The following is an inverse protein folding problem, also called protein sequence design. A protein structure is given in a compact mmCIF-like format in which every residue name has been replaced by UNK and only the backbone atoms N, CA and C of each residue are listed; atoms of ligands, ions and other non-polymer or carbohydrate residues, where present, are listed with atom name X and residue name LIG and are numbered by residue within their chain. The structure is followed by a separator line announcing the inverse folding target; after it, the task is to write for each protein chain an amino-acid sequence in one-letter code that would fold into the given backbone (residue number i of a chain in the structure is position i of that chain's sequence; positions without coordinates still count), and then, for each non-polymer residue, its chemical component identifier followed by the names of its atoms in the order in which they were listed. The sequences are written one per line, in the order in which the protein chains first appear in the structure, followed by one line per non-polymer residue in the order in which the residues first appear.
data_IF_812047527868
#
_entry.id   IF_812047527868
#
_cell.length_a   1.000
_cell.length_b   1.000
_cell.length_c   1.000
_cell.angle_alpha   90.00
_cell.angle_beta   90.00
_cell.angle_gamma   90.00
#
_symmetry.space_group_name_H-M   'P 1'
#
loop_
_entity.id
_entity.type
_entity.pdbx_description
1 polymer ?
#
# COMPACT_ATOMS: atom_id res chain seq x y z
N UNK A 1 -8.50 0.51 -20.68
CA UNK A 1 -6.90 0.58 -21.80
C UNK A 1 -5.97 -0.11 -20.87
N UNK A 2 -5.52 0.11 -19.64
CA UNK A 2 -4.24 -0.92 -19.35
C UNK A 2 -4.05 -2.29 -19.34
N UNK A 3 -5.59 -2.66 -19.02
CA UNK A 3 -5.83 -4.15 -19.30
C UNK A 3 -5.58 -4.86 -20.62
N UNK A 4 -6.55 -4.04 -21.21
CA UNK A 4 -6.45 -4.26 -22.52
C UNK A 4 -5.09 -4.69 -23.00
N UNK A 5 -4.23 -3.46 -22.41
CA UNK A 5 -2.75 -3.13 -23.61
C UNK A 5 -2.29 -4.53 -22.81
N UNK A 6 -2.03 -4.99 -21.26
CA UNK A 6 -1.59 -6.00 -20.95
C UNK A 6 -1.90 -7.31 -21.44
N UNK A 7 -3.72 -7.35 -22.19
CA UNK A 7 -3.87 -8.69 -22.67
C UNK A 7 -3.38 -8.82 -24.07
N UNK A 8 -2.69 -7.35 -24.74
CA UNK A 8 -1.97 -7.71 -25.98
C UNK A 8 -0.72 -7.61 -26.11
N UNK A 9 -0.17 -8.01 -25.05
CA UNK A 9 1.79 -8.08 -24.83
C UNK A 9 1.64 -9.53 -25.11
N UNK A 10 2.94 -9.95 -26.02
CA UNK A 10 3.43 -11.70 -26.04
C UNK A 10 4.24 -11.89 -24.51
N UNK A 11 4.10 -12.96 -24.56
CA UNK A 11 5.09 -13.43 -23.17
C UNK A 11 6.16 -12.83 -23.00
N UNK A 12 7.00 -12.55 -24.02
CA UNK A 12 8.19 -12.04 -23.69
C UNK A 12 8.30 -10.78 -22.74
N UNK A 13 7.47 -10.03 -23.88
CA UNK A 13 7.35 -8.59 -23.37
C UNK A 13 7.02 -8.40 -21.64
N UNK A 14 5.65 -9.40 -21.79
CA UNK A 14 5.13 -9.21 -20.38
C UNK A 14 6.17 -9.63 -19.23
N UNK A 15 6.59 -11.01 -19.84
CA UNK A 15 8.03 -11.32 -18.49
C UNK A 15 9.00 -10.04 -18.37
N UNK A 16 9.10 -9.43 -19.43
CA UNK A 16 9.90 -8.35 -18.73
C UNK A 16 9.54 -7.12 -18.22
N UNK A 17 8.33 -7.40 -18.20
CA UNK A 17 7.30 -6.16 -18.05
C UNK A 17 7.40 -6.31 -16.38
N UNK A 18 7.03 -7.82 -15.73
CA UNK A 18 6.63 -8.36 -14.65
C UNK A 18 7.94 -8.30 -13.83
N UNK A 19 9.21 -8.35 -14.78
CA UNK A 19 10.19 -8.54 -13.91
C UNK A 19 10.93 -10.14 -12.84
N UNK A 20 9.82 -10.82 -13.35
CA UNK A 20 9.82 -12.27 -12.97
C UNK A 20 10.24 -13.53 -13.33
N UNK A 21 10.40 -14.72 -12.90
CA UNK A 21 11.01 -16.26 -13.33
C UNK A 21 9.63 -16.45 -14.20
N UNK A 22 9.94 -17.59 -14.91
CA UNK A 22 8.94 -18.08 -16.05
C UNK A 22 7.69 -18.57 -15.45
N UNK A 23 8.08 -18.98 -14.39
CA UNK A 23 6.85 -19.93 -13.67
C UNK A 23 5.77 -18.75 -13.56
N UNK A 24 5.91 -17.14 -12.76
CA UNK A 24 5.03 -16.45 -12.51
C UNK A 24 5.00 -15.80 -13.56
N UNK A 25 5.81 -15.29 -14.72
CA UNK A 25 5.39 -15.24 -15.88
C UNK A 25 4.23 -15.55 -16.77
N UNK A 26 4.37 -16.81 -17.26
CA UNK A 26 3.29 -18.12 -16.99
C UNK A 26 2.05 -17.93 -16.74
N UNK A 27 1.95 -17.83 -15.58
CA UNK A 27 0.49 -17.85 -14.71
C UNK A 27 0.74 -16.53 -15.13
N UNK A 28 0.79 -15.01 -14.86
CA UNK A 28 0.39 -13.92 -15.04
C UNK A 28 0.12 -13.60 -16.69
N UNK A 29 0.57 -14.55 -17.80
CA UNK A 29 0.67 -14.43 -18.64
C UNK A 29 -0.83 -14.89 -19.56
N UNK A 30 -1.46 -16.16 -18.68
CA UNK A 30 -2.60 -16.70 -18.76
C UNK A 30 -4.02 -15.82 -17.83
N UNK A 31 -3.42 -15.49 -16.91
CA UNK A 31 -4.49 -14.43 -16.05
C UNK A 31 -4.53 -13.30 -17.13
N UNK A 32 -3.69 -12.41 -17.53
CA UNK A 32 -4.25 -11.61 -18.38
C UNK A 32 -4.96 -11.62 -19.54
N UNK A 33 -4.96 -13.38 -19.90
CA UNK A 33 -5.56 -13.80 -21.46
C UNK A 33 -6.87 -14.17 -21.19
N UNK A 34 -6.91 -14.24 -19.94
CA UNK A 34 -8.45 -15.01 -19.15
C UNK A 34 -9.10 -14.18 -18.47
N UNK A 35 -8.67 -12.90 -17.93
CA UNK A 35 -8.91 -11.60 -17.13
C UNK A 35 -10.40 -11.14 -17.76
N UNK A 36 -11.65 -11.26 -17.24
CA UNK A 36 -12.69 -10.70 -17.30
C UNK A 36 -13.12 -10.02 -16.31
N UNK A 37 -13.02 -8.82 -16.62
CA UNK A 37 -13.39 -7.32 -15.14
C UNK A 37 -14.80 -7.39 -14.67
N UNK A 38 -15.40 -7.87 -15.74
CA UNK A 38 -16.90 -8.15 -14.49
C UNK A 38 -17.25 -8.86 -13.73
N UNK A 39 -16.77 -10.20 -14.03
CA UNK A 39 -16.91 -11.51 -13.06
C UNK A 39 -16.19 -10.67 -11.81
N UNK A 40 -17.13 -11.01 -10.38
CA UNK A 40 -16.75 -10.84 -9.22
C UNK A 40 -15.58 -11.63 -8.67
N UNK A 41 -14.86 -10.52 -7.89
CA UNK A 41 -13.40 -10.78 -7.54
C UNK A 41 -13.34 -11.03 -6.20
N UNK A 42 -12.20 -11.40 -5.94
CA UNK A 42 -12.02 -11.69 -3.74
C UNK A 42 -11.93 -10.28 -4.17
N UNK A 43 -13.02 -10.10 -2.39
CA UNK A 43 -12.39 -9.02 -1.62
C UNK A 43 -10.90 -8.44 -1.31
N UNK A 44 -10.16 -7.10 -1.59
CA UNK A 44 -8.58 -6.89 -1.64
C UNK A 44 -8.26 -6.67 -0.79
N UNK A 45 -8.58 -6.92 0.59
CA UNK A 45 -7.92 -6.85 1.80
C UNK A 45 -7.50 -8.55 2.54
N UNK A 46 -8.66 -9.31 1.48
CA UNK A 46 -8.36 -10.82 1.81
C UNK A 46 -7.34 -11.61 0.68
N UNK A 47 -7.58 -10.64 -1.04
CA UNK A 47 -6.60 -11.04 -2.08
C UNK A 47 -5.04 -10.77 -1.90
N UNK A 48 -4.67 -9.82 -1.04
CA UNK A 48 -3.25 -9.76 -1.26
C UNK A 48 -2.51 -10.44 0.17
N UNK A 49 -1.40 -11.15 -0.24
CA UNK A 49 -0.99 -11.93 1.09
C UNK A 49 0.83 -12.06 1.23
N UNK A 50 1.10 -10.73 0.96
CA UNK A 50 2.44 -10.26 1.46
C UNK A 50 2.61 -9.94 3.02
N UNK A 51 3.56 -9.60 3.61
CA UNK A 51 3.97 -9.26 4.90
C UNK A 51 2.97 -8.51 5.78
N UNK A 52 2.71 -7.48 5.40
CA UNK A 52 2.06 -6.47 5.65
C UNK A 52 0.42 -7.08 5.64
N UNK A 53 -0.05 -7.67 4.39
CA UNK A 53 -1.45 -8.37 4.77
C UNK A 53 -1.26 -9.58 5.96
N UNK A 54 -0.19 -9.95 6.03
CA UNK A 54 -0.04 -11.35 7.10
C UNK A 54 0.24 -10.67 8.28
N UNK A 55 0.85 -9.41 8.70
CA UNK A 55 0.78 -9.01 9.86
C UNK A 55 -0.60 -8.17 10.10
N UNK A 56 -1.24 -7.41 9.64
CA UNK A 56 -2.46 -7.05 9.33
C UNK A 56 -3.59 -7.77 9.68
N UNK A 57 -3.46 -9.31 9.57
CA UNK A 57 -3.58 -10.16 10.01
C UNK A 57 -5.58 -10.12 9.79
N UNK A 58 -6.43 -9.83 8.52
CA UNK A 58 -7.43 -9.13 8.33
C UNK A 58 -8.47 -10.51 9.17
N UNK A 59 -8.30 -11.81 9.12
CA UNK A 59 -8.54 -12.65 9.33
C UNK A 59 -9.04 -13.21 11.41
N UNK A 60 -8.26 -11.83 11.59
CA UNK A 60 -9.33 -11.99 13.45
C UNK A 60 -9.71 -10.66 13.58
N UNK A 61 -10.22 -9.93 11.99
CA UNK A 61 -10.46 -8.76 12.11
C UNK A 61 -12.51 -9.28 12.83
N UNK A 62 -13.06 -8.61 13.72
CA UNK A 62 -14.29 -7.91 14.22
C UNK A 62 -14.75 -7.72 13.29
N UNK A 63 -16.43 -7.47 13.37
CA UNK A 63 -16.82 -6.62 12.42
C UNK A 63 -16.96 -4.99 12.43
N UNK A 64 -16.55 -4.30 13.79
CA UNK A 64 -16.34 -3.24 13.93
C UNK A 64 -14.64 -2.95 12.81
N UNK A 65 -13.97 -3.54 13.22
CA UNK A 65 -12.97 -3.44 12.80
C UNK A 65 -12.27 -3.61 11.17
N UNK A 66 -13.72 -4.65 10.40
CA UNK A 66 -13.82 -4.56 9.16
C UNK A 66 -14.69 -3.19 8.85
N UNK A 67 -15.34 -2.67 9.52
CA UNK A 67 -16.34 -1.49 9.42
C UNK A 67 -15.51 -0.18 8.87
N UNK A 68 -14.15 -0.56 9.96
CA UNK A 68 -13.22 0.73 10.61
C UNK A 68 -12.28 0.81 9.17
N UNK A 69 -12.25 -0.61 8.62
CA UNK A 69 -11.22 -0.59 7.62
C UNK A 69 -11.55 -0.32 6.18
N UNK A 70 -13.17 -0.64 6.22
CA UNK A 70 -13.65 -0.03 5.09
C UNK A 70 -14.06 1.45 4.66
N UNK A 71 -13.78 2.26 6.26
CA UNK A 71 -14.10 3.50 6.13
C UNK A 71 -12.94 4.01 6.06
N UNK A 72 -11.56 3.56 6.39
CA UNK A 72 -10.12 4.07 6.73
C UNK A 72 -9.50 3.87 6.10
N UNK A 73 -8.98 2.31 5.60
CA UNK A 73 -8.13 1.90 4.60
C UNK A 73 -8.47 1.94 3.32
N UNK A 74 -7.25 2.25 3.11
CA UNK A 74 -7.03 2.71 0.93
C UNK A 74 -5.61 1.53 0.57
N UNK A 75 -6.17 0.61 -0.05
CA UNK A 75 -4.87 -0.20 -0.88
C UNK A 75 -4.31 0.43 -2.30
N UNK A 76 -3.20 0.75 -2.47
CA UNK A 76 -2.89 1.36 -3.70
C UNK A 76 -2.47 0.17 -4.73
N UNK A 77 -2.62 0.13 -5.88
CA UNK A 77 -2.21 -0.92 -6.70
C UNK A 77 -2.05 -0.29 -8.03
N UNK A 78 -0.72 -0.85 -8.52
CA UNK A 78 -0.61 -0.37 -10.00
C UNK A 78 -1.37 -1.06 -10.81
N UNK A 79 -2.62 -1.95 -11.16
CA UNK A 79 -3.59 -2.24 -12.09
C UNK A 79 -4.69 -1.47 -11.73
N UNK A 80 -5.09 -1.20 -10.59
CA UNK A 80 -6.61 -1.10 -9.64
C UNK A 80 -6.41 0.63 -9.35
N UNK A 81 -5.26 0.94 -9.49
CA UNK A 81 -5.22 2.45 -8.57
C UNK A 81 -5.41 2.67 -6.79
N UNK A 82 -7.02 2.57 -7.03
CA UNK A 82 -7.10 3.03 -5.63
C UNK A 82 -7.68 1.21 -5.05
N UNK A 83 -8.31 0.93 -4.13
CA UNK A 83 -8.80 -0.13 -3.73
C UNK A 83 -9.59 0.06 -2.21
N UNK A 84 -10.99 -0.36 -2.17
CA UNK A 84 -11.33 -0.10 -0.63
C UNK A 84 -11.13 -1.68 -0.32
N UNK A 85 -11.02 -2.56 0.92
CA UNK A 85 -11.20 -3.32 1.59
C UNK A 85 -11.81 -4.62 0.98
N UNK A 86 -13.07 -4.47 0.56
CA UNK A 86 -14.16 -4.86 -0.24
C UNK A 86 -14.30 -5.13 -1.69
N UNK A 87 -13.50 -3.66 -2.19
CA UNK A 87 -13.29 -4.09 -3.72
C UNK A 87 -13.07 -4.96 -4.26
N UNK A 88 -13.60 -5.79 -5.55
CA UNK A 88 -13.27 -7.38 -5.96
C UNK A 88 -11.98 -6.95 -6.60
N UNK A 89 -10.84 -8.03 -6.43
CA UNK A 89 -9.43 -7.90 -6.81
C UNK A 89 -9.67 -9.27 -7.61
N UNK A 90 -9.69 -9.60 -8.82
CA UNK A 90 -8.93 -10.45 -9.76
C UNK A 90 -7.37 -10.42 -9.66
N UNK A 91 -6.92 -11.98 -9.83
CA UNK A 91 -5.87 -12.18 -9.50
C UNK A 91 -4.84 -11.91 -10.64
N UNK A 92 -3.62 -10.69 -10.35
CA UNK A 92 -2.89 -10.13 -11.48
C UNK A 92 -1.49 -9.99 -10.88
N UNK A 93 -0.64 -9.18 -11.61
CA UNK A 93 0.84 -8.73 -10.98
C UNK A 93 0.84 -7.93 -11.95
N UNK A 94 1.48 -6.54 -11.46
CA UNK A 94 1.58 -5.73 -12.13
C UNK A 94 1.84 -4.34 -10.37
N UNK A 95 3.29 -4.33 -10.38
CA UNK A 95 3.87 -3.34 -9.12
C UNK A 95 4.14 -1.77 -9.86
N UNK A 96 4.00 -1.21 -9.07
CA UNK A 96 3.57 0.83 -9.61
C UNK A 96 5.20 1.27 -10.37
N UNK A 97 6.17 0.54 -9.23
CA UNK A 97 7.27 0.61 -10.77
C UNK A 97 7.57 -0.19 -11.38
N UNK A 98 6.94 -0.67 -12.13
CA UNK A 98 7.01 -1.51 -13.54
C UNK A 98 7.28 -1.04 -14.64
N UNK A 99 8.12 -1.01 -15.19
CA UNK A 99 8.48 -0.35 -16.57
C UNK A 99 7.53 -0.40 -17.44
N UNK A 100 6.74 0.51 -17.46
CA UNK A 100 5.21 -0.16 -18.33
C UNK A 100 5.10 1.39 -19.11
N UNK A 101 6.43 1.18 -20.42
CA UNK A 101 5.98 2.23 -20.95
C UNK A 101 5.19 1.92 -22.23
N UNK A 102 3.95 2.69 -22.26
CA UNK A 102 3.17 2.60 -23.47
C UNK A 102 2.71 3.54 -24.61
N UNK A 103 1.98 3.49 -25.45
CA UNK A 103 1.50 4.32 -26.65
C UNK A 103 0.56 5.81 -25.76
N UNK A 104 0.31 5.57 -24.55
CA UNK A 104 -0.88 7.15 -23.71
C UNK A 104 -0.01 7.08 -22.60
N UNK A 105 1.29 6.48 -21.94
CA UNK A 105 1.67 6.55 -20.94
C UNK A 105 2.89 6.76 -20.78
N UNK A 106 4.23 7.40 -20.17
CA UNK A 106 5.04 7.08 -19.58
C UNK A 106 5.71 6.04 -18.68
N UNK A 107 5.13 5.80 -17.79
CA UNK A 107 5.16 5.00 -16.88
C UNK A 107 3.82 4.86 -16.06
N UNK A 108 3.46 3.96 -15.13
CA UNK A 108 2.36 3.90 -14.47
C UNK A 108 2.01 5.35 -13.47
N UNK A 109 3.09 5.48 -12.96
CA UNK A 109 3.58 7.36 -12.36
C UNK A 109 1.97 8.40 -13.83
N UNK A 110 2.76 8.28 -14.71
CA UNK A 110 1.93 9.17 -15.70
C UNK A 110 0.60 8.81 -15.98
N UNK A 111 0.49 7.61 -16.28
CA UNK A 111 -0.71 6.96 -16.33
C UNK A 111 -1.87 7.22 -15.42
N UNK A 112 -1.41 7.16 -13.87
CA UNK A 112 -2.17 7.59 -12.93
C UNK A 112 -2.43 8.95 -12.41
N UNK A 113 -1.29 9.78 -12.84
CA UNK A 113 -1.51 11.46 -12.69
C UNK A 113 -1.79 11.57 -11.12
N UNK A 114 -2.74 12.53 -11.23
CA UNK A 114 -3.18 13.23 -9.62
C UNK A 114 -4.76 12.16 -9.32
N UNK A 115 -5.34 11.12 -10.07
CA UNK A 115 -6.66 10.26 -10.23
C UNK A 115 -6.51 9.72 -8.83
N UNK A 116 -5.11 9.06 -8.42
CA UNK A 116 -5.26 8.62 -6.79
C UNK A 116 -5.45 9.57 -5.84
N UNK A 117 -4.80 10.47 -5.85
CA UNK A 117 -4.99 11.28 -4.63
C UNK A 117 -6.71 12.43 -4.83
N UNK A 118 -6.86 12.53 -6.31
CA UNK A 118 -8.48 12.80 -6.08
C UNK A 118 -9.24 11.53 -5.29
N UNK A 119 -8.82 10.57 -5.79
CA UNK A 119 -10.05 9.45 -5.25
C UNK A 119 -9.59 9.20 -4.01
N UNK A 120 -8.51 9.85 -2.92
CA UNK A 120 -8.38 9.18 -1.94
C UNK A 120 -8.89 10.55 -0.75
N UNK A 121 -9.28 11.55 -1.75
CA UNK A 121 -10.03 12.76 -1.02
C UNK A 121 -11.24 13.21 -1.63
N UNK A 122 -11.48 12.14 -2.30
CA UNK A 122 -12.84 12.68 -2.51
C UNK A 122 -14.16 12.50 -1.97
N UNK A 123 -14.21 12.28 -0.71
CA UNK A 123 -14.80 12.24 0.57
C UNK A 123 -14.65 13.62 1.16
N UNK A 124 -13.74 14.23 1.06
CA UNK A 124 -13.52 15.52 1.67
C UNK A 124 -12.23 15.01 2.82
N UNK A 125 -11.53 14.11 2.72
CA UNK A 125 -10.78 13.53 3.68
C UNK A 125 -8.98 14.79 3.41
N UNK A 126 -9.08 15.20 4.93
CA UNK A 126 -8.18 16.06 4.79
C UNK A 126 -6.95 15.40 5.42
N UNK A 127 -6.66 14.39 5.73
CA UNK A 127 -5.56 13.34 6.47
C UNK A 127 -5.39 12.16 5.76
N UNK A 128 -4.29 12.24 5.44
CA UNK A 128 -3.50 11.29 4.66
C UNK A 128 -2.08 10.46 5.36
N UNK A 129 -3.02 9.16 6.25
CA UNK A 129 -1.71 8.61 6.96
C UNK A 129 -0.99 7.47 6.03
N UNK A 130 0.29 7.61 5.75
CA UNK A 130 1.11 6.95 4.65
C UNK A 130 1.95 5.86 5.46
N UNK A 131 0.95 4.88 4.97
CA UNK A 131 1.73 3.02 5.10
C UNK A 131 1.76 2.35 4.29
N UNK A 132 1.76 3.31 3.05
CA UNK A 132 2.75 2.66 1.39
C UNK A 132 4.08 2.75 1.56
N UNK A 133 4.51 1.72 0.52
CA UNK A 133 6.19 1.81 0.36
C UNK A 133 6.40 3.04 -0.74
N UNK A 134 7.84 3.62 -0.18
CA UNK A 134 8.18 5.18 -1.11
C UNK A 134 7.67 4.92 -2.54
N UNK A 135 7.23 3.66 -2.97
CA UNK A 135 7.00 2.95 -4.53
C UNK A 135 5.53 3.61 -4.75
N UNK A 136 4.90 3.29 -4.08
CA UNK A 136 3.27 3.14 -3.68
C UNK A 136 2.90 5.04 -4.03
N UNK A 137 3.77 5.28 -2.55
CA UNK A 137 3.53 6.92 -1.92
C UNK A 137 4.19 7.86 -3.04
N UNK A 138 4.98 7.68 -3.87
CA UNK A 138 5.01 8.11 -5.12
C UNK A 138 4.04 8.90 -6.13
N UNK A 139 3.19 7.78 -6.31
CA UNK A 139 2.30 8.28 -7.22
C UNK A 139 0.88 8.84 -6.22
N UNK A 140 1.09 9.39 -4.80
CA UNK A 140 0.21 10.20 -4.74
C UNK A 140 0.80 11.75 -3.93
N UNK A 141 1.67 11.51 -3.21
CA UNK A 141 2.72 12.62 -2.97
C UNK A 141 2.90 13.91 -3.41
N UNK A 142 3.34 13.75 -5.11
CA UNK A 142 3.39 14.76 -5.71
C UNK A 142 2.15 15.79 -5.88
N UNK A 143 1.25 15.30 -5.54
CA UNK A 143 -0.21 16.04 -5.86
C UNK A 143 -1.21 16.01 -4.64
N UNK A 144 -0.62 15.83 -3.36
CA UNK A 144 -1.39 16.56 -2.24
C UNK A 144 -0.93 18.14 -1.62
N UNK A 145 -2.18 18.14 -1.96
CA UNK A 145 -1.99 20.16 -1.41
C UNK A 145 -2.87 20.04 -0.72
N UNK A 146 -2.47 21.31 0.68
CA UNK A 146 -3.37 21.75 1.47
C UNK A 146 -4.92 22.35 1.12
N UNK A 147 -5.36 21.73 1.79
CA UNK A 147 -5.69 21.74 3.60
C UNK A 147 -5.03 20.12 3.54
N UNK A 148 -5.18 18.80 2.68
CA UNK A 148 -4.64 17.72 2.86
C UNK A 148 -3.56 17.69 3.56
N UNK A 149 -3.22 17.43 4.74
CA UNK A 149 -2.65 16.43 5.41
C UNK A 149 -2.03 15.42 4.98
N UNK A 150 -0.35 15.12 4.72
CA UNK A 150 0.43 14.15 4.72
C UNK A 150 1.17 13.89 5.61
N UNK A 151 1.29 12.53 6.37
CA UNK A 151 1.78 12.20 7.76
C UNK A 151 2.74 10.70 7.27
N UNK A 152 3.77 10.72 6.89
CA UNK A 152 4.78 9.66 6.82
C UNK A 152 4.86 9.04 7.92
N UNK A 153 4.79 7.75 8.00
CA UNK A 153 4.80 6.63 9.23
C UNK A 153 6.43 5.89 8.53
N UNK A 154 7.34 6.10 9.45
CA UNK A 154 8.44 5.20 9.43
C UNK A 154 9.03 4.57 10.72
N UNK A 155 9.63 3.01 10.46
CA UNK A 155 9.70 2.24 11.37
C UNK A 155 10.78 1.72 11.16
N UNK A 156 11.57 2.56 12.26
CA UNK A 156 13.65 1.82 12.35
C UNK A 156 14.21 1.64 13.22
N UNK A 157 15.15 1.35 13.78
CA UNK A 157 16.24 1.01 14.87
C UNK A 157 17.18 2.50 14.64
N UNK A 158 17.22 3.61 16.04
CA UNK A 158 18.27 4.26 15.45
C UNK A 158 19.88 3.48 15.82
N UNK A 159 20.28 4.42 15.15
CA UNK A 159 21.66 4.15 15.04
C UNK A 159 22.69 5.14 15.20
N UNK A 160 23.47 5.87 15.91
CA UNK A 160 24.43 6.94 15.69
C UNK A 160 23.65 8.38 15.50
N UNK A 161 21.93 7.78 15.99
CA UNK A 161 21.22 9.52 15.70
C UNK A 161 20.58 9.26 14.54
N UNK A 162 20.75 7.95 13.86
CA UNK A 162 20.14 7.76 12.30
C UNK A 162 18.97 6.79 12.36
N UNK A 163 17.99 7.27 11.84
CA UNK A 163 17.21 5.58 11.42
C UNK A 163 17.41 5.18 10.62
N UNK A 164 17.22 3.81 11.00
CA UNK A 164 17.52 2.70 9.94
C UNK A 164 16.57 2.50 9.85
N UNK A 165 15.85 1.76 8.44
CA UNK A 165 14.75 0.52 8.27
C UNK A 165 15.05 -0.40 7.50
N UNK A 166 14.70 -1.51 8.57
CA UNK A 166 14.80 -2.90 7.93
C UNK A 166 13.90 -3.51 7.09
N UNK A 167 13.77 -3.49 5.84
CA UNK A 167 12.47 -3.57 5.06
C UNK A 167 11.35 -4.44 5.49
N UNK A 168 11.87 -5.77 6.25
CA UNK A 168 11.19 -6.96 6.68
C UNK A 168 10.31 -6.35 7.87
N UNK A 169 10.88 -5.77 8.86
CA UNK A 169 10.23 -5.46 10.04
C UNK A 169 9.53 -4.35 9.27
N UNK A 170 9.53 -3.37 8.62
CA UNK A 170 8.87 -2.48 8.49
C UNK A 170 7.54 -2.86 7.95
N UNK A 171 7.30 -3.67 6.67
CA UNK A 171 6.59 -4.43 6.28
C UNK A 171 5.47 -4.76 7.32
N UNK A 172 6.02 -5.74 8.50
CA UNK A 172 5.42 -6.09 9.83
C UNK A 172 4.52 -4.86 10.60
N UNK A 173 5.90 -4.06 10.47
CA UNK A 173 4.77 -3.03 11.36
C UNK A 173 3.87 -1.76 10.61
N UNK A 174 3.79 -1.80 9.41
CA UNK A 174 2.87 -1.18 8.21
C UNK A 174 1.50 -2.08 8.36
N UNK A 175 1.76 -3.55 8.60
CA UNK A 175 0.65 -3.76 9.04
C UNK A 175 -0.15 -4.09 9.55
N UNK A 176 0.29 -4.19 11.17
CA UNK A 176 0.23 -4.43 12.52
C UNK A 176 -0.23 -2.96 12.72
N UNK A 177 -0.03 -1.74 12.05
CA UNK A 177 -0.68 -0.37 12.63
C UNK A 177 -1.92 -0.12 12.19
N UNK A 178 -2.34 -0.70 10.42
CA UNK A 178 -3.15 -0.58 10.40
C UNK A 178 -4.55 -1.54 11.12
N UNK A 179 -3.81 -2.82 11.89
CA UNK A 179 -4.73 -3.70 12.72
C UNK A 179 -5.01 -2.50 14.23
N UNK A 180 -3.46 -2.37 14.58
CA UNK A 180 -3.76 -1.28 15.84
C UNK A 180 -4.98 -0.59 15.62
N UNK A 181 -4.90 0.97 14.90
CA UNK A 181 -5.70 1.73 14.36
C UNK A 181 -7.20 1.41 14.44
N UNK A 182 -7.45 0.11 13.69
CA UNK A 182 -8.88 -0.52 13.55
C UNK A 182 -9.03 -1.21 14.91
N UNK A 183 -8.50 -1.75 15.77
CA UNK A 183 -8.16 -2.05 17.55
C UNK A 183 -8.94 -0.82 18.42
N UNK A 184 -8.73 -0.02 18.12
CA UNK A 184 -9.07 1.36 18.85
C UNK A 184 -9.89 2.51 18.45
N UNK A 185 -10.73 1.68 16.94
CA UNK A 185 -11.63 2.75 16.37
C UNK A 185 -10.96 4.54 15.76
N UNK A 186 -9.24 4.85 15.65
CA UNK A 186 -8.77 5.47 15.59
C UNK A 186 -9.42 6.68 14.84
N UNK A 187 -9.88 7.62 15.40
CA UNK A 187 -10.60 8.65 14.27
C UNK A 187 -9.59 9.66 13.85
N UNK A 188 -8.39 9.63 14.24
CA UNK A 188 -7.21 11.08 14.31
C UNK A 188 -5.86 10.10 14.06
N UNK A 189 -5.18 11.02 12.96
CA UNK A 189 -4.16 10.14 13.27
C UNK A 189 -3.34 10.46 14.30
N UNK A 190 -3.04 11.15 14.96
CA UNK A 190 -2.69 11.02 16.30
C UNK A 190 -2.95 10.04 17.11
N UNK A 191 -3.83 9.27 17.11
CA UNK A 191 -4.01 8.07 17.80
C UNK A 191 -2.72 6.62 17.21
N UNK A 192 -2.35 6.84 15.93
CA UNK A 192 -0.76 6.10 15.70
C UNK A 192 0.43 6.21 16.66
N UNK A 193 0.02 7.43 17.07
CA UNK A 193 1.49 7.34 18.08
C UNK A 193 1.36 6.49 19.53
N UNK A 194 0.42 6.27 20.14
CA UNK A 194 0.25 5.36 20.82
C UNK A 194 0.91 3.81 20.65
N UNK A 195 1.33 3.82 19.34
CA UNK A 195 1.41 2.49 18.41
C UNK A 195 2.68 1.59 19.54
N UNK A 196 2.42 0.10 19.61
CA UNK A 196 3.58 0.21 20.69
C UNK A 196 3.76 -1.55 20.38
N UNK A 197 3.50 -2.08 19.53
CA UNK A 197 3.79 -3.31 19.10
C UNK A 197 4.98 -4.10 18.76
N UNK A 198 5.26 -5.16 18.15
CA UNK A 198 6.53 -5.47 17.50
C UNK A 198 7.85 -4.75 18.20
N UNK A 199 7.86 -4.45 18.83
CA UNK A 199 8.90 -3.78 19.99
C UNK A 199 9.54 -2.11 19.44
N UNK A 200 8.05 -2.00 18.70
CA UNK A 200 8.17 -0.27 18.29
C UNK A 200 7.68 0.89 19.31
N UNK A 201 8.01 1.89 19.27
CA UNK A 201 7.60 3.21 20.51
C UNK A 201 7.87 4.17 19.43
N UNK A 202 6.59 4.91 19.52
CA UNK A 202 7.02 6.37 18.87
C UNK A 202 7.80 7.34 19.43
N UNK A 203 8.71 7.79 19.01
CA UNK A 203 9.98 8.90 18.74
C UNK A 203 9.86 10.20 19.00
N UNK A 204 9.04 11.15 20.08
CA UNK A 204 8.94 12.41 19.78
C UNK A 204 10.43 12.64 19.00
N UNK A 205 11.49 12.89 19.58
CA UNK A 205 12.67 13.31 19.37
C UNK A 205 13.07 13.48 17.34
N UNK A 206 12.80 12.22 16.96
CA UNK A 206 12.36 11.61 15.48
C UNK A 206 11.64 12.33 15.03
N UNK A 207 10.55 12.85 15.37
CA UNK A 207 9.06 13.04 14.85
C UNK A 207 8.78 14.30 14.65
N UNK A 208 7.80 14.49 13.74
CA UNK A 208 7.19 15.81 13.47
C UNK A 208 5.25 15.61 13.11
N UNK A 209 5.07 16.84 13.22
CA UNK A 209 3.57 16.97 12.42
C UNK A 209 3.18 16.32 11.63
N UNK A 210 4.29 15.87 10.42
CA UNK A 210 4.06 15.41 9.06
C UNK A 210 5.02 14.10 8.68
N UNK A 211 5.39 13.70 9.83
CA UNK A 211 5.95 12.29 10.08
C UNK A 211 6.53 11.85 11.48
N UNK A 212 5.68 10.22 11.57
CA UNK A 212 5.74 9.88 12.85
C UNK A 212 6.88 8.51 12.28
N UNK A 213 8.17 8.80 13.63
CA UNK A 213 9.00 7.91 13.69
C UNK A 213 8.75 6.74 14.62
N UNK A 214 8.48 5.53 14.55
CA UNK A 214 8.43 4.53 15.26
C UNK A 214 10.17 4.20 15.88
N UNK A 215 10.81 3.50 16.80
CA UNK A 215 11.84 3.26 17.17
C UNK A 215 12.18 1.70 17.66
N UNK A 216 12.73 0.71 16.99
CA UNK A 216 12.73 -0.66 17.54
C UNK A 216 13.76 -0.42 18.87
N UNK A 217 13.65 -0.80 20.25
CA UNK A 217 14.63 -1.24 20.94
C UNK A 217 15.84 -2.39 20.40
N UNK A 218 16.82 -2.11 20.16
CA UNK A 218 17.60 -3.28 19.38
C UNK A 218 18.25 -4.38 20.68
N UNK A 219 17.70 -5.35 20.23
CA UNK A 219 18.31 -6.83 21.18
C UNK A 219 20.11 -6.26 21.16
N UNK A 220 20.59 -5.43 22.28
CA UNK A 220 22.07 -5.31 22.20
C UNK A 220 22.35 -7.46 22.07
N UNK A 221 22.98 -7.51 21.27
CA UNK A 221 23.74 -9.04 21.33
C UNK A 221 24.77 -8.55 22.41
#
# INVERSE_FOLDING_TARGET
MLAEWLRGLDYTALKKLLACNDGIAELNFRRFQEMDLRRPGTPALLSYDGIQYQYMAPHLFTRPQFEYAETHLRILSGFYGVLRPFDGVLPYRLEMGARCSTPFCKNLYDFWGDSLYRTLTAGGEDTLLNLASAEYAKAVRPWVAPPVRWIDVTFGEADGGKVVEKGVYVKMARGEMVRFLAERNAETPEAAQGFDRLDYRFSPAHSTAASYVFLREGRAN
#
